data_IF_351785342556
#
_entry.id   IF_351785342556
#
_cell.length_a   1.000
_cell.length_b   1.000
_cell.length_c   1.000
_cell.angle_alpha   90.00
_cell.angle_beta   90.00
_cell.angle_gamma   90.00
#
_symmetry.space_group_name_H-M   'P 1'
#
loop_
_entity.id
_entity.type
_entity.pdbx_description
1 polymer ?
#
# COMPACT_ATOMS: atom_id res chain seq x y z
N UNK A 1 21.49 -14.85 0.43
CA UNK A 1 20.84 -16.15 0.01
C UNK A 1 19.92 -15.72 -1.45
N UNK A 2 20.05 -16.19 -2.62
CA UNK A 2 19.35 -15.59 -3.37
C UNK A 2 17.68 -16.32 -3.13
N UNK A 3 17.13 -15.46 -3.29
CA UNK A 3 15.47 -15.50 -3.15
C UNK A 3 14.67 -16.35 -4.57
N UNK A 4 14.69 -17.30 -4.48
CA UNK A 4 14.04 -18.26 -5.74
C UNK A 4 12.48 -17.37 -5.85
N UNK A 5 12.09 -16.95 -7.30
CA UNK A 5 10.89 -16.41 -7.68
C UNK A 5 10.29 -17.39 -8.97
N UNK A 6 11.22 -18.00 -9.22
CA UNK A 6 10.52 -18.68 -10.55
C UNK A 6 8.96 -19.41 -10.48
N UNK A 7 8.66 -19.85 -8.95
CA UNK A 7 7.42 -20.37 -9.29
C UNK A 7 6.49 -19.22 -8.88
N UNK A 8 5.69 -18.57 -8.10
CA UNK A 8 5.29 -17.81 -7.95
C UNK A 8 5.89 -17.03 -6.52
N UNK A 9 5.53 -15.58 -6.80
CA UNK A 9 6.22 -14.69 -5.93
C UNK A 9 4.99 -13.16 -5.00
N UNK A 10 5.52 -13.05 -4.19
CA UNK A 10 5.08 -12.37 -3.04
C UNK A 10 5.56 -10.36 -2.72
N UNK A 11 4.56 -9.30 -3.22
CA UNK A 11 4.97 -8.11 -2.74
C UNK A 11 3.98 -8.24 -1.24
N UNK A 12 4.80 -7.24 -0.63
CA UNK A 12 4.32 -6.99 0.47
C UNK A 12 4.53 -5.45 0.58
N UNK A 13 3.56 -4.08 0.42
CA UNK A 13 4.06 -3.55 0.30
C UNK A 13 3.53 -2.72 2.03
N UNK A 14 4.31 -1.51 2.68
CA UNK A 14 3.45 -1.22 3.76
C UNK A 14 3.11 0.16 3.54
N UNK A 15 2.25 0.79 3.97
CA UNK A 15 1.52 1.99 3.61
C UNK A 15 0.82 2.64 4.55
N UNK A 16 1.23 4.15 5.23
CA UNK A 16 0.20 4.82 5.85
C UNK A 16 -0.73 5.73 5.84
N UNK A 17 -1.49 6.29 6.41
CA UNK A 17 -2.96 7.16 6.51
C UNK A 17 -2.85 7.86 7.37
N UNK A 18 -2.88 9.09 7.67
CA UNK A 18 -3.29 10.01 8.43
C UNK A 18 -4.38 9.81 9.46
N UNK A 19 -4.48 9.56 10.54
CA UNK A 19 -5.34 9.46 11.92
C UNK A 19 -6.87 10.23 11.42
N UNK A 20 -6.82 11.09 10.78
CA UNK A 20 -7.74 11.61 10.24
C UNK A 20 -9.10 11.13 9.85
N UNK A 21 -8.59 9.85 9.17
CA UNK A 21 -9.55 8.81 8.76
C UNK A 21 -9.65 7.58 9.27
N UNK A 22 -9.68 7.68 10.25
CA UNK A 22 -9.99 6.47 11.30
C UNK A 22 -11.10 6.14 11.16
N UNK A 23 -11.89 6.54 11.04
CA UNK A 23 -13.51 6.65 11.03
C UNK A 23 -13.45 5.81 9.99
N UNK A 24 -13.02 5.55 8.81
CA UNK A 24 -12.94 4.91 7.70
C UNK A 24 -12.08 4.02 6.81
N UNK A 25 -10.85 4.08 7.98
CA UNK A 25 -9.44 3.20 7.54
C UNK A 25 -9.67 1.39 7.39
N UNK A 26 -10.44 0.71 8.38
CA UNK A 26 -10.45 -0.41 8.72
C UNK A 26 -11.53 -0.93 7.41
N UNK A 27 -12.48 0.01 6.45
CA UNK A 27 -13.50 -0.52 6.04
C UNK A 27 -13.31 0.04 4.22
N UNK A 28 -13.70 1.27 4.42
CA UNK A 28 -14.39 2.16 3.26
C UNK A 28 -12.62 2.44 2.23
N UNK A 29 -11.77 2.62 3.67
CA UNK A 29 -10.52 3.35 2.73
C UNK A 29 -9.62 1.88 2.06
N UNK A 30 -10.00 0.91 2.51
CA UNK A 30 -9.40 -0.77 1.86
C UNK A 30 -10.07 -0.41 0.85
N UNK A 31 -11.77 -0.67 1.10
CA UNK A 31 -12.35 -1.03 -0.43
C UNK A 31 -11.99 0.10 -1.25
N UNK A 32 -11.63 1.39 -1.91
CA UNK A 32 -11.28 2.17 -2.53
C UNK A 32 -9.66 2.31 -2.76
N UNK A 33 -8.87 1.52 -1.87
CA UNK A 33 -7.36 1.91 -2.59
C UNK A 33 -7.32 0.21 -3.08
N UNK A 34 -8.33 -1.33 -2.86
CA UNK A 34 -7.99 -2.46 -3.48
C UNK A 34 -8.36 -2.11 -4.94
N UNK A 35 -9.32 -1.38 -5.37
CA UNK A 35 -10.44 -0.76 -6.64
C UNK A 35 -9.13 0.04 -7.50
N UNK A 36 -8.65 0.92 -6.76
CA UNK A 36 -7.63 1.93 -7.56
C UNK A 36 -6.42 1.19 -7.78
N UNK A 37 -5.76 0.21 -6.80
CA UNK A 37 -5.02 -0.77 -7.21
C UNK A 37 -5.41 -1.78 -8.57
N UNK A 38 -6.22 -2.02 -8.65
CA UNK A 38 -6.72 -3.04 -9.94
C UNK A 38 -6.92 -2.29 -10.96
N UNK A 39 -7.34 -1.52 -10.93
CA UNK A 39 -7.61 -0.92 -11.89
C UNK A 39 -6.06 -0.33 -13.05
N UNK A 40 -5.09 0.26 -11.85
CA UNK A 40 -3.90 0.72 -12.22
C UNK A 40 -3.07 -0.70 -12.91
N UNK A 41 -3.43 -2.05 -12.18
CA UNK A 41 -2.90 -3.12 -12.67
C UNK A 41 -3.52 -3.63 -13.97
N UNK A 42 -4.65 -3.28 -14.36
CA UNK A 42 -4.78 -3.40 -16.00
C UNK A 42 -4.19 -2.44 -16.69
N UNK A 43 -4.45 -1.09 -16.37
CA UNK A 43 -4.10 -0.22 -16.65
C UNK A 43 -2.61 -0.24 -17.31
N UNK A 44 -1.44 -1.25 -16.57
CA UNK A 44 -0.10 -1.29 -16.80
C UNK A 44 0.18 -2.34 -17.23
N UNK A 45 -0.94 -3.00 -17.65
CA UNK A 45 -0.71 -4.52 -18.18
C UNK A 45 -0.17 -5.25 -17.54
N UNK A 46 -0.13 -5.60 -16.22
CA UNK A 46 0.42 -6.83 -15.15
C UNK A 46 -0.64 -7.55 -14.73
N UNK A 47 -1.95 -7.74 -14.53
CA UNK A 47 -3.33 -8.06 -14.50
C UNK A 47 -3.18 -9.78 -14.77
N UNK A 48 -2.77 -9.92 -15.64
CA UNK A 48 -2.64 -11.49 -16.42
C UNK A 48 -2.06 -12.19 -15.63
N UNK A 49 -1.20 -11.97 -14.36
CA UNK A 49 -0.15 -12.23 -14.00
C UNK A 49 -0.36 -12.58 -12.85
N UNK A 50 -1.46 -11.42 -12.50
CA UNK A 50 -1.50 -11.32 -10.73
C UNK A 50 -2.58 -12.40 -10.52
N UNK A 51 -2.68 -13.32 -9.24
CA UNK A 51 -2.46 -14.08 -9.17
C UNK A 51 -4.12 -14.16 -7.50
N UNK A 52 -3.25 -13.16 -7.04
CA UNK A 52 -4.20 -12.46 -5.83
C UNK A 52 -3.84 -11.25 -5.50
N UNK A 53 -5.13 -10.21 -4.99
CA UNK A 53 -4.08 -8.72 -4.55
C UNK A 53 -5.11 -8.84 -2.99
N UNK A 54 -4.79 -8.00 -2.06
CA UNK A 54 -5.03 -7.62 -1.15
C UNK A 54 -4.81 -6.33 -0.28
N UNK A 55 -5.89 -5.43 -0.10
CA UNK A 55 -5.19 -4.51 0.74
C UNK A 55 -6.18 -5.08 2.41
N UNK A 56 -5.21 -4.74 3.40
CA UNK A 56 -5.23 -5.11 4.33
C UNK A 56 -4.89 -4.02 5.62
N UNK A 57 -5.84 -3.79 6.67
CA UNK A 57 -5.71 -2.85 7.96
C UNK A 57 -4.33 -4.07 8.90
N UNK A 58 -3.22 -2.92 8.38
CA UNK A 58 -2.15 -3.70 9.63
C UNK A 58 -2.19 -3.58 10.96
N UNK A 59 -2.28 -1.99 11.41
CA UNK A 59 -2.22 -1.88 12.93
C UNK A 59 -2.23 -0.16 12.87
N UNK A 60 -2.37 0.34 14.13
CA UNK A 60 -2.85 1.82 14.67
C UNK A 60 -1.05 1.88 15.05
N UNK A 61 -0.66 2.69 14.27
CA UNK A 61 1.08 3.08 14.81
C UNK A 61 1.08 4.45 15.34
N UNK A 62 2.23 4.61 15.75
CA UNK A 62 2.67 5.67 16.46
C UNK A 62 2.36 7.04 16.03
N UNK A 63 2.31 7.06 14.54
CA UNK A 63 1.99 8.70 13.72
C UNK A 63 1.38 8.07 12.52
N UNK A 64 0.43 7.20 12.30
CA UNK A 64 -0.10 6.81 11.31
C UNK A 64 -1.16 5.13 11.16
N UNK A 65 -1.62 5.46 10.36
CA UNK A 65 -2.54 3.78 10.36
C UNK A 65 -1.98 3.24 9.39
N UNK A 66 -1.73 2.40 9.94
CA UNK A 66 -0.96 1.24 8.68
C UNK A 66 -1.78 0.56 8.06
N UNK A 67 -1.67 0.50 6.93
CA UNK A 67 -2.32 -0.52 5.91
C UNK A 67 -0.90 -1.21 5.17
N UNK A 68 -1.32 -2.65 4.40
CA UNK A 68 -0.47 -3.84 3.72
C UNK A 68 -1.23 -3.97 2.62
N UNK A 69 -0.50 -3.59 1.39
CA UNK A 69 -1.02 -4.00 0.29
C UNK A 69 -0.25 -5.42 -0.35
N UNK A 70 -0.67 -6.47 -0.52
CA UNK A 70 0.26 -7.77 -0.60
C UNK A 70 -0.83 -8.44 -2.23
N UNK A 71 0.27 -8.11 -2.86
CA UNK A 71 -0.04 -8.93 -4.27
C UNK A 71 1.29 -10.18 -4.55
N UNK A 72 0.12 -10.98 -5.26
CA UNK A 72 0.94 -12.29 -5.18
C UNK A 72 0.72 -12.25 -6.68
N UNK A 73 1.77 -12.71 -7.47
CA UNK A 73 1.95 -12.48 -8.79
C UNK A 73 2.88 -13.80 -9.43
N UNK A 74 2.76 -14.56 -10.68
CA UNK A 74 3.29 -15.86 -11.37
C UNK A 74 4.57 -15.94 -11.43
N UNK A 75 5.93 -16.32 -12.06
CA UNK A 75 6.88 -16.36 -12.11
C UNK A 75 7.32 -15.35 -13.10
N UNK A 76 6.33 -15.18 -14.52
CA UNK A 76 6.74 -14.54 -15.42
C UNK A 76 7.17 -13.14 -15.16
N UNK A 77 6.58 -12.61 -14.16
CA UNK A 77 6.45 -10.85 -13.49
C UNK A 77 7.79 -10.65 -12.58
N UNK A 78 8.92 -12.31 -12.51
CA UNK A 78 9.81 -12.09 -11.69
C UNK A 78 10.90 -11.05 -12.05
N UNK A 79 11.33 -11.07 -13.22
CA UNK A 79 12.14 -9.71 -13.70
C UNK A 79 11.39 -8.66 -13.44
N UNK A 80 10.11 -8.30 -13.34
CA UNK A 80 9.68 -6.83 -13.12
C UNK A 80 9.66 -6.80 -11.48
N UNK A 81 9.91 -7.44 -10.67
CA UNK A 81 8.94 -7.49 -9.14
C UNK A 81 9.70 -6.19 -8.51
N UNK A 82 10.46 -5.79 -8.71
CA UNK A 82 11.43 -4.17 -8.53
C UNK A 82 10.34 -3.06 -8.92
N UNK A 83 9.85 -3.08 -10.18
CA UNK A 83 8.91 -2.02 -11.15
C UNK A 83 7.80 -2.34 -10.19
N UNK A 84 6.87 -3.53 -10.31
CA UNK A 84 5.61 -3.57 -9.80
C UNK A 84 5.76 -2.96 -8.41
N UNK A 85 6.60 -3.35 -7.36
CA UNK A 85 6.99 -2.91 -6.28
C UNK A 85 6.63 -1.30 -5.88
N UNK A 86 7.77 -0.45 -7.01
CA UNK A 86 7.38 0.78 -6.90
C UNK A 86 6.48 1.05 -7.50
N UNK A 87 6.06 0.45 -8.57
CA UNK A 87 4.06 0.87 -8.79
C UNK A 87 3.89 0.74 -8.24
N UNK A 88 3.36 -0.13 -7.64
CA UNK A 88 2.34 -0.30 -5.84
C UNK A 88 2.65 0.93 -4.97
N UNK A 89 3.65 1.05 -4.61
CA UNK A 89 4.69 2.38 -4.09
C UNK A 89 3.64 3.27 -4.34
N UNK A 90 3.93 4.11 -5.72
CA UNK A 90 3.23 5.18 -6.50
C UNK A 90 2.04 5.21 -6.18
N UNK A 91 1.13 4.26 -7.08
CA UNK A 91 -0.21 3.60 -6.70
C UNK A 91 -0.86 4.23 -5.18
N UNK A 92 -0.70 3.62 -4.21
CA UNK A 92 -0.86 4.41 -3.07
C UNK A 92 -0.77 5.41 -2.83
N UNK A 93 0.21 6.56 -3.38
CA UNK A 93 0.39 8.25 -3.35
C UNK A 93 -0.75 8.94 -4.50
N UNK A 94 -0.71 7.89 -5.31
CA UNK A 94 -1.62 8.72 -5.99
C UNK A 94 -3.21 8.61 -5.60
N UNK A 95 -3.40 7.36 -5.00
CA UNK A 95 -4.65 7.24 -4.59
C UNK A 95 -5.13 7.64 -3.47
N UNK A 96 -4.08 8.27 -2.38
CA UNK A 96 -4.02 9.43 -1.65
C UNK A 96 -4.71 10.70 -2.01
N UNK A 97 -3.61 11.55 -3.28
CA UNK A 97 -4.15 12.11 -3.66
C UNK A 97 -5.61 12.73 -4.31
N UNK A 98 -6.02 11.17 -5.26
CA UNK A 98 -7.42 11.36 -5.75
C UNK A 98 -8.35 11.29 -4.82
N UNK A 99 -8.02 10.78 -3.46
CA UNK A 99 -9.58 10.81 -2.53
C UNK A 99 -9.13 11.51 -1.65
N UNK A 100 -8.30 12.65 -1.64
CA UNK A 100 -7.77 13.46 -0.54
C UNK A 100 -7.68 13.13 1.06
N UNK A 101 -6.84 11.89 0.75
CA UNK A 101 -6.38 11.06 2.14
C UNK A 101 -4.78 11.96 2.23
N UNK A 102 -4.52 12.41 3.89
CA UNK A 102 -3.30 12.59 4.27
C UNK A 102 -2.53 11.93 4.57
N UNK A 103 -1.22 11.83 3.36
CA UNK A 103 0.00 10.83 3.82
C UNK A 103 0.51 11.63 5.44
N UNK A 104 0.62 10.59 6.55
CA UNK A 104 1.15 11.17 7.41
C UNK A 104 2.46 11.48 7.55
N UNK A 105 3.15 12.08 8.66
CA UNK A 105 4.24 12.94 8.15
C UNK A 105 4.75 12.40 10.03
N UNK A 106 5.97 12.05 10.63
CA UNK A 106 6.05 12.02 12.05
C UNK A 106 6.57 13.67 12.47
N UNK A 107 5.43 13.62 13.64
CA UNK A 107 5.19 14.90 14.13
C UNK A 107 5.92 14.91 15.27
N UNK A 108 6.63 16.02 16.16
CA UNK A 108 7.63 15.95 17.52
C UNK A 108 6.55 16.88 17.81
N UNK A 109 6.11 16.42 19.20
CA UNK A 109 5.77 17.25 20.11
C UNK A 109 6.51 18.09 21.53
N UNK A 110 6.78 19.14 21.35
CA UNK A 110 7.66 19.54 22.59
C UNK A 110 6.77 19.86 24.15
N UNK A 111 6.38 19.24 25.08
CA UNK A 111 6.02 19.07 25.97
C UNK A 111 6.92 20.58 26.74
N UNK A 112 6.39 21.99 26.62
CA UNK A 112 7.18 23.12 27.96
C UNK A 112 7.00 23.25 29.09
N UNK A 113 7.46 23.37 29.99
CA UNK A 113 7.04 22.96 31.40
C UNK A 113 6.18 24.25 31.22
N UNK A 114 5.14 24.50 32.70
CA UNK A 114 4.69 25.51 32.91
C UNK A 114 5.60 26.81 33.34
N UNK A 115 5.22 27.66 33.37
CA UNK A 115 6.04 29.13 33.58
C UNK A 115 5.69 29.03 35.24
#
# INVERSE_FOLDING_TARGET
>A
NPLNLSVNFRIKIGFGISYNLQSIATGRVLEILDTYLRERLVAEEYEDSLLNLRVEFAQAGSSSLDLVVIADFDGKMAPLYNRISRAIQRWCTDACTANDWEIPFPQLTVHKPAA
#
